data_IF_706905409446
#
_entry.id   IF_706905409446
#
_cell.length_a   1.000
_cell.length_b   1.000
_cell.length_c   1.000
_cell.angle_alpha   90.00
_cell.angle_beta   90.00
_cell.angle_gamma   90.00
#
_symmetry.space_group_name_H-M   'P 1'
#
loop_
_entity.id
_entity.type
_entity.pdbx_description
1 polymer ?
#
# COMPACT_ATOMS: atom_id res chain seq x y z
N UNK A 1 18.36 17.80 21.99
CA UNK A 1 18.33 16.60 22.51
C UNK A 1 17.67 15.53 21.63
N UNK A 2 18.37 14.19 20.96
CA UNK A 2 17.81 13.15 20.35
C UNK A 2 16.64 12.91 21.11
N UNK A 3 15.33 12.74 20.63
CA UNK A 3 14.03 11.96 20.71
C UNK A 3 14.59 10.28 21.04
N UNK A 4 13.65 10.34 22.29
CA UNK A 4 14.09 8.91 23.08
C UNK A 4 13.08 7.88 22.75
N UNK A 5 13.14 6.84 21.51
CA UNK A 5 12.02 5.72 21.19
C UNK A 5 11.62 4.67 21.92
N UNK A 6 12.25 4.88 23.31
CA UNK A 6 12.20 3.92 24.73
C UNK A 6 11.30 4.65 25.30
N UNK A 7 11.00 5.79 25.71
CA UNK A 7 10.49 6.72 26.37
C UNK A 7 8.82 6.42 26.35
N UNK A 8 8.48 5.35 26.97
CA UNK A 8 6.69 5.37 26.71
C UNK A 8 5.76 6.44 26.77
N UNK A 9 5.89 7.47 27.62
CA UNK A 9 5.24 8.66 27.47
C UNK A 9 5.06 9.21 26.74
N UNK A 10 6.29 9.45 25.72
CA UNK A 10 6.39 10.05 24.62
C UNK A 10 5.16 9.69 23.34
N UNK A 11 4.46 8.84 23.33
CA UNK A 11 3.52 8.70 22.08
C UNK A 11 2.77 8.63 22.35
N UNK A 12 1.65 8.76 23.18
CA UNK A 12 0.47 9.58 23.93
C UNK A 12 0.97 10.83 22.78
N UNK A 13 1.72 11.49 23.13
CA UNK A 13 2.28 13.00 23.17
C UNK A 13 2.23 13.46 21.77
N UNK A 14 2.43 12.77 20.54
CA UNK A 14 2.23 12.79 19.31
C UNK A 14 1.14 12.20 19.05
N UNK A 15 0.78 10.84 18.59
CA UNK A 15 -0.25 10.41 19.02
C UNK A 15 -1.78 10.43 19.29
N UNK A 16 -2.32 11.24 19.24
CA UNK A 16 -3.53 11.96 19.78
C UNK A 16 -4.89 11.03 19.20
N UNK A 17 -4.85 10.64 17.76
CA UNK A 17 -5.65 10.26 17.04
C UNK A 17 -5.31 8.50 17.09
N UNK A 18 -4.26 8.73 17.88
CA UNK A 18 -4.47 6.41 17.70
C UNK A 18 -3.74 5.68 16.48
N UNK A 19 -3.20 6.34 15.91
CA UNK A 19 -2.49 5.37 14.62
C UNK A 19 -1.89 4.53 14.84
N UNK A 20 -1.41 4.55 15.77
CA UNK A 20 -0.70 2.68 16.29
C UNK A 20 -1.69 1.80 16.66
N UNK A 21 -2.80 2.13 17.19
CA UNK A 21 -3.87 1.11 17.36
C UNK A 21 -3.89 0.73 15.49
N UNK A 22 -4.31 1.52 14.50
CA UNK A 22 -4.71 1.50 13.32
C UNK A 22 -3.56 0.56 12.61
N UNK A 23 -2.22 0.62 12.77
CA UNK A 23 -1.13 -0.27 12.01
C UNK A 23 -1.28 -1.82 12.89
N UNK A 24 -1.33 -1.85 14.72
CA UNK A 24 -1.58 -2.60 15.26
C UNK A 24 -2.94 -3.56 15.03
N UNK A 25 -3.79 -2.86 13.99
CA UNK A 25 -4.85 -3.85 13.70
C UNK A 25 -4.69 -4.74 12.23
N UNK A 26 -3.42 -4.20 11.49
CA UNK A 26 -3.83 -5.07 10.22
C UNK A 26 -4.00 -6.65 10.62
N UNK A 27 -3.40 -7.60 11.28
CA UNK A 27 -3.85 -8.47 11.29
C UNK A 27 -4.99 -8.96 10.99
N UNK A 28 -5.73 -8.37 11.74
CA UNK A 28 -7.56 -8.32 12.16
C UNK A 28 -8.09 -8.02 10.45
N UNK A 29 -7.90 -6.46 10.51
CA UNK A 29 -8.45 -5.68 8.99
C UNK A 29 -8.06 -7.50 7.75
N UNK A 30 -7.10 -7.76 8.01
CA UNK A 30 -6.81 -9.35 7.04
C UNK A 30 -8.14 -9.98 7.52
N UNK A 31 -7.96 -10.59 8.24
CA UNK A 31 -8.30 -11.73 8.85
C UNK A 31 -10.64 -11.18 8.65
N UNK A 32 -10.81 -10.29 9.10
CA UNK A 32 -12.13 -9.43 8.73
C UNK A 32 -12.54 -9.67 7.60
N UNK A 33 -11.75 -8.61 6.81
CA UNK A 33 -11.95 -8.64 5.40
C UNK A 33 -11.84 -9.34 4.52
N UNK A 34 -10.82 -10.72 4.94
CA UNK A 34 -11.37 -11.97 4.42
C UNK A 34 -12.70 -12.68 4.18
N UNK A 35 -13.08 -12.57 5.51
CA UNK A 35 -14.45 -13.15 5.76
C UNK A 35 -15.54 -12.36 5.38
N UNK A 36 -15.29 -11.38 4.99
CA UNK A 36 -16.16 -10.15 4.23
C UNK A 36 -16.32 -10.79 3.08
N UNK A 37 -15.40 -10.91 2.30
CA UNK A 37 -15.50 -11.12 0.81
C UNK A 37 -15.38 -12.51 0.71
N UNK A 38 -15.62 -13.51 1.74
CA UNK A 38 -16.29 -15.03 1.01
C UNK A 38 -17.80 -14.65 0.70
N UNK A 39 -18.57 -13.74 1.89
CA UNK A 39 -19.79 -13.69 2.58
C UNK A 39 -20.32 -12.55 1.28
N UNK A 40 -19.96 -11.75 0.89
CA UNK A 40 -20.36 -10.60 -0.29
C UNK A 40 -21.15 -10.74 -1.48
N UNK A 41 -21.81 -10.28 -1.97
CA UNK A 41 -22.94 -10.95 -3.28
C UNK A 41 -21.61 -10.45 -4.20
N UNK A 42 -21.60 -11.90 -5.12
CA UNK A 42 -21.31 -11.60 -6.76
C UNK A 42 -21.78 -12.45 -7.19
N UNK A 43 -22.35 -12.28 -8.29
CA UNK A 43 -23.53 -12.88 -9.24
C UNK A 43 -22.26 -13.77 -10.19
N UNK A 44 -23.08 -15.03 -10.49
CA UNK A 44 -21.73 -15.80 -11.40
C UNK A 44 -21.41 -15.56 -12.74
N UNK A 45 -22.54 -14.60 -13.27
CA UNK A 45 -22.39 -13.97 -14.26
C UNK A 45 -20.72 -13.17 -14.25
N UNK A 46 -20.54 -12.60 -12.75
CA UNK A 46 -19.40 -11.55 -13.13
C UNK A 46 -17.34 -12.63 -12.73
N UNK A 47 -17.70 -13.96 -13.24
CA UNK A 47 -17.01 -15.03 -13.05
C UNK A 47 -16.27 -15.17 -14.86
N UNK A 48 -17.08 -14.51 -15.61
CA UNK A 48 -16.88 -14.52 -17.21
C UNK A 48 -16.74 -13.25 -17.52
N UNK A 49 -15.25 -12.88 -16.92
CA UNK A 49 -14.34 -11.39 -17.11
C UNK A 49 -12.95 -11.52 -17.91
N UNK A 50 -12.40 -10.90 -19.00
CA UNK A 50 -11.34 -10.85 -19.30
C UNK A 50 -9.95 -9.99 -19.16
N UNK A 51 -10.76 -8.62 -18.14
CA UNK A 51 -10.04 -7.86 -17.75
C UNK A 51 -11.07 -7.43 -16.41
N UNK A 52 -9.60 -6.82 -15.53
CA UNK A 52 -10.10 -5.92 -13.78
C UNK A 52 -9.81 -4.70 -13.92
N UNK A 53 -9.84 -3.47 -14.08
CA UNK A 53 -9.78 -2.23 -13.73
C UNK A 53 -10.55 -2.15 -12.55
N UNK A 54 -9.49 -1.36 -11.54
CA UNK A 54 -9.47 -0.46 -9.86
C UNK A 54 -9.16 0.61 -9.98
N UNK A 55 -10.32 1.47 -9.70
CA UNK A 55 -10.93 2.71 -9.36
C UNK A 55 -10.42 3.34 -8.61
N UNK A 56 -9.69 4.20 -8.47
CA UNK A 56 -9.67 4.75 -7.27
C UNK A 56 -8.38 5.54 -6.95
N UNK A 57 -8.18 6.34 -5.28
CA UNK A 57 -6.80 7.15 -4.97
C UNK A 57 -6.19 6.54 -3.76
N UNK A 58 -5.17 7.34 -3.59
CA UNK A 58 -4.62 7.22 -2.10
C UNK A 58 -4.22 6.04 -1.93
N UNK A 59 -4.87 5.50 -0.43
CA UNK A 59 -5.57 3.85 0.14
C UNK A 59 -5.83 2.96 -0.54
N UNK A 60 -6.45 3.51 -1.53
CA UNK A 60 -7.67 2.51 -1.98
C UNK A 60 -7.10 2.49 -3.50
N UNK A 61 -6.05 3.23 -3.83
CA UNK A 61 -6.00 2.40 -5.60
C UNK A 61 -4.82 1.99 -5.16
N UNK A 62 -3.45 2.11 -3.97
CA UNK A 62 -2.44 1.33 -3.63
C UNK A 62 -3.05 0.04 -3.48
N UNK A 63 -4.45 -0.48 -2.78
CA UNK A 63 -4.86 -1.73 -3.10
C UNK A 63 -4.99 -2.64 -3.66
N UNK A 64 -5.23 -1.59 -5.12
CA UNK A 64 -5.12 -2.24 -6.76
C UNK A 64 -3.74 -2.36 -7.31
N UNK A 65 -2.69 -1.57 -6.66
CA UNK A 65 -1.52 -2.03 -7.39
C UNK A 65 -0.81 -3.13 -6.58
N UNK A 66 -1.18 -3.54 -5.01
CA UNK A 66 -0.60 -4.48 -4.65
C UNK A 66 -1.20 -5.71 -5.32
N UNK A 67 -2.02 -5.70 -5.28
CA UNK A 67 -3.05 -6.78 -5.92
C UNK A 67 -3.11 -7.04 -7.46
N UNK A 68 -2.63 -6.35 -7.96
CA UNK A 68 -1.98 -6.05 -9.76
C UNK A 68 -0.28 -6.76 -9.64
N UNK A 69 0.18 -6.84 -8.41
CA UNK A 69 1.77 -7.14 -8.28
C UNK A 69 1.37 -8.53 -8.20
N UNK A 70 0.27 -9.51 -7.48
CA UNK A 70 0.18 -10.36 -7.14
C UNK A 70 -0.46 -11.02 -8.67
N UNK A 71 -1.25 -10.51 -8.99
CA UNK A 71 -2.05 -10.98 -10.71
C UNK A 71 -0.97 -11.17 -11.17
N UNK A 72 0.03 -10.25 -11.50
CA UNK A 72 1.20 -10.59 -12.09
C UNK A 72 1.93 -11.63 -12.53
N UNK A 73 1.67 -12.32 -10.88
CA UNK A 73 2.54 -13.76 -10.60
C UNK A 73 1.58 -14.72 -11.21
N UNK A 74 0.45 -14.61 -10.77
CA UNK A 74 -0.30 -15.98 -10.80
C UNK A 74 -1.63 -15.87 -10.79
N UNK A 75 -1.71 -14.29 -11.50
CA UNK A 75 -3.24 -14.18 -12.28
C UNK A 75 -3.71 -15.02 -13.59
N UNK A 76 -5.19 -14.53 -14.30
CA UNK A 76 -5.11 -15.53 -15.09
C UNK A 76 -5.86 -14.31 -16.31
N UNK A 77 -5.93 -13.02 -15.37
CA UNK A 77 -6.58 -11.96 -16.77
C UNK A 77 -5.81 -10.88 -16.17
N UNK A 78 -5.43 -9.68 -17.17
CA UNK A 78 -4.73 -8.42 -16.82
C UNK A 78 -5.76 -7.58 -15.39
N UNK A 79 -4.81 -7.05 -14.75
CA UNK A 79 -5.31 -5.79 -14.42
C UNK A 79 -4.47 -4.56 -14.22
N UNK A 80 -5.32 -3.61 -14.14
CA UNK A 80 -4.93 -2.41 -14.52
C UNK A 80 -5.50 -1.77 -12.79
N UNK A 81 -5.01 -0.25 -12.54
CA UNK A 81 -5.30 0.76 -11.71
C UNK A 81 -5.77 2.11 -12.22
N UNK A 82 -6.62 2.49 -12.46
CA UNK A 82 -6.91 4.06 -12.98
C UNK A 82 -7.05 4.80 -11.61
N UNK A 83 -6.14 5.71 -12.19
CA UNK A 83 -6.39 6.85 -11.50
C UNK A 83 -6.77 7.98 -12.29
N UNK A 84 -7.17 9.32 -11.51
CA UNK A 84 -7.82 10.29 -12.14
C UNK A 84 -9.47 10.32 -12.75
N UNK A 85 -9.69 11.04 -13.92
CA UNK A 85 -11.20 11.33 -13.69
C UNK A 85 -11.70 10.67 -15.15
N UNK A 86 -10.91 9.93 -15.87
CA UNK A 86 -11.39 9.61 -17.15
C UNK A 86 -10.51 7.90 -17.27
N UNK A 87 -12.00 6.78 -17.53
CA UNK A 87 -11.41 5.94 -17.87
C UNK A 87 -10.62 5.88 -19.24
N UNK A 88 -9.68 4.54 -19.18
CA UNK A 88 -9.03 4.24 -20.71
C UNK A 88 -10.38 4.44 -21.65
N UNK A 89 -9.69 4.12 -22.91
CA UNK A 89 -11.11 4.50 -24.00
C UNK A 89 -11.04 3.02 -24.26
N UNK A 90 -9.79 1.93 -24.01
CA UNK A 90 -10.39 0.52 -24.26
C UNK A 90 -10.94 -0.26 -23.14
N UNK A 91 -10.86 -0.01 -22.45
CA UNK A 91 -12.17 -0.40 -20.72
C UNK A 91 -13.18 -0.14 -21.42
N UNK A 92 -14.28 -1.18 -22.06
CA UNK A 92 -15.87 -1.22 -22.09
C UNK A 92 -16.22 -2.60 -22.64
N UNK A 93 -17.55 -2.63 -21.70
CA UNK A 93 -17.76 -3.90 -22.68
C UNK A 93 -18.05 -5.05 -21.24
N UNK A 94 -19.12 -5.93 -20.99
CA UNK A 94 -19.34 -6.53 -20.09
C UNK A 94 -18.67 -7.92 -19.81
N UNK A 95 -16.80 -7.65 -20.30
CA UNK A 95 -16.24 -9.04 -19.94
C UNK A 95 -14.90 -8.30 -19.18
N UNK A 96 -15.14 -7.00 -18.70
CA UNK A 96 -14.43 -6.01 -18.38
C UNK A 96 -15.24 -5.60 -17.29
N UNK A 97 -14.42 -5.99 -16.27
CA UNK A 97 -14.78 -5.89 -14.76
C UNK A 97 -14.10 -4.74 -14.27
N UNK A 98 -15.45 -3.36 -13.41
CA UNK A 98 -14.99 -2.14 -12.47
C UNK A 98 -14.64 -2.63 -11.10
N UNK A 99 -14.01 -2.38 -10.78
CA UNK A 99 -14.07 -1.80 -8.89
C UNK A 99 -13.82 -0.50 -8.81
N UNK A 100 -15.31 -0.20 -7.99
CA UNK A 100 -15.00 1.11 -7.90
C UNK A 100 -14.64 1.22 -6.03
N UNK A 101 -13.46 1.35 -6.05
CA UNK A 101 -12.74 1.25 -4.41
C UNK A 101 -12.38 2.46 -4.01
N UNK A 102 -13.02 3.15 -2.69
CA UNK A 102 -13.28 4.39 -2.07
C UNK A 102 -13.45 4.12 -0.63
N UNK A 103 -12.26 4.25 0.04
CA UNK A 103 -12.92 3.70 2.04
C UNK A 103 -14.23 4.97 2.24
N UNK A 104 -14.22 6.44 1.59
CA UNK A 104 -15.22 7.34 1.79
C UNK A 104 -16.43 7.21 0.90
N UNK A 105 -16.55 6.15 0.31
CA UNK A 105 -17.62 6.35 -0.91
C UNK A 105 -17.92 8.01 -1.37
N UNK A 106 -16.84 9.00 -1.35
CA UNK A 106 -17.22 10.35 -1.83
C UNK A 106 -15.83 11.00 -2.54
N UNK A 107 -15.14 10.02 -2.82
CA UNK A 107 -14.01 10.23 -4.24
C UNK A 107 -14.53 10.47 -5.17
N UNK A 108 -14.15 11.88 -5.79
CA UNK A 108 -14.81 12.25 -6.80
C UNK A 108 -14.55 11.87 -8.17
N UNK A 109 -12.66 11.63 -8.43
CA UNK A 109 -11.98 10.54 -9.40
C UNK A 109 -12.91 9.26 -9.48
N UNK A 110 -12.89 8.77 -8.27
CA UNK A 110 -13.66 7.51 -8.75
C UNK A 110 -15.14 7.12 -9.18
N UNK A 111 -16.06 8.59 -8.33
CA UNK A 111 -17.35 8.78 -8.65
C UNK A 111 -17.14 8.40 -10.60
N UNK A 112 -16.10 9.42 -10.98
CA UNK A 112 -16.81 9.87 -12.51
C UNK A 112 -15.67 8.84 -12.92
N UNK A 113 -15.04 7.59 -12.70
CA UNK A 113 -14.59 6.14 -13.13
C UNK A 113 -15.90 5.40 -13.16
N UNK A 114 -16.86 5.59 -12.32
CA UNK A 114 -17.81 4.56 -11.88
C UNK A 114 -19.12 5.09 -12.64
N UNK A 115 -19.49 6.47 -12.91
CA UNK A 115 -20.39 6.55 -14.07
C UNK A 115 -19.46 5.98 -15.12
N UNK A 116 -18.58 6.29 -15.70
CA UNK A 116 -18.27 6.00 -17.27
C UNK A 116 -18.21 4.46 -17.27
N UNK A 117 -18.07 3.89 -16.28
CA UNK A 117 -18.18 1.89 -16.51
C UNK A 117 -19.22 1.76 -16.70
N UNK A 118 -20.54 2.39 -16.32
CA UNK A 118 -22.09 2.31 -16.14
C UNK A 118 -21.78 2.48 -17.41
N UNK A 119 -21.82 3.66 -18.17
CA UNK A 119 -21.82 4.07 -19.38
C UNK A 119 -21.21 3.25 -20.45
N UNK A 120 -20.32 2.28 -20.20
CA UNK A 120 -19.83 1.89 -21.43
C UNK A 120 -20.06 0.11 -21.06
N UNK A 121 -21.12 0.27 -20.29
CA UNK A 121 -21.41 -1.54 -20.17
C UNK A 121 -20.41 -2.26 -19.50
N UNK A 122 -19.85 -1.84 -18.61
CA UNK A 122 -18.72 -2.85 -17.71
C UNK A 122 -19.45 -3.54 -16.68
N UNK A 123 -19.07 -5.21 -16.11
CA UNK A 123 -19.48 -5.25 -14.88
C UNK A 123 -18.98 -4.38 -13.74
N UNK A 124 -19.25 -4.08 -12.43
CA UNK A 124 -19.28 -3.15 -11.35
C UNK A 124 -19.26 -4.10 -10.13
N UNK A 125 -18.29 -3.75 -9.60
CA UNK A 125 -18.16 -3.92 -8.31
C UNK A 125 -17.75 -2.64 -7.28
N UNK A 126 -18.58 -2.40 -6.20
CA UNK A 126 -18.60 -1.03 -5.06
C UNK A 126 -17.72 -2.18 -4.13
N UNK A 127 -16.28 -1.29 -3.78
CA UNK A 127 -15.99 -1.49 -2.43
C UNK A 127 -15.65 -0.19 -1.61
N UNK A 128 -16.60 0.52 -0.64
CA UNK A 128 -16.91 0.76 0.18
C UNK A 128 -17.22 0.91 1.63
N UNK A 129 -16.71 1.86 2.40
CA UNK A 129 -17.68 2.02 3.81
C UNK A 129 -18.68 2.48 3.89
N UNK A 130 -19.33 3.46 2.90
CA UNK A 130 -20.63 4.24 2.99
C UNK A 130 -20.27 5.32 1.42
N UNK A 131 -20.70 6.13 1.74
CA UNK A 131 -21.03 7.92 0.75
C UNK A 131 -21.81 7.56 -0.78
N UNK A 132 -21.56 8.35 -1.57
CA UNK A 132 -21.83 8.32 -2.78
C UNK A 132 -22.41 7.12 -3.74
N UNK A 133 -20.84 6.30 -3.25
CA UNK A 133 -20.68 5.05 -3.88
C UNK A 133 -21.62 4.17 -3.77
N UNK A 134 -21.63 3.45 -2.80
CA UNK A 134 -22.55 2.74 -1.73
C UNK A 134 -24.00 3.26 -2.27
N UNK A 135 -24.26 4.39 -1.98
CA UNK A 135 -25.86 4.99 -2.58
C UNK A 135 -26.01 4.35 -4.01
N UNK A 136 -25.13 4.71 -4.81
CA UNK A 136 -25.43 5.02 -6.51
C UNK A 136 -25.33 3.43 -6.70
N UNK A 137 -24.62 2.45 -5.75
CA UNK A 137 -24.19 0.86 -5.91
C UNK A 137 -25.87 0.13 -5.42
N UNK A 138 -26.44 0.53 -4.52
CA UNK A 138 -27.50 0.34 -4.17
C UNK A 138 -28.99 0.73 -4.90
N UNK A 139 -28.78 1.78 -5.53
CA UNK A 139 -29.67 2.46 -6.72
C UNK A 139 -29.81 1.33 -8.11
N UNK A 140 -28.78 1.33 -8.57
CA UNK A 140 -28.25 0.15 -9.21
C UNK A 140 -27.99 -1.19 -9.36
N UNK A 141 -28.48 -1.50 -8.51
CA UNK A 141 -28.59 -3.30 -7.46
C UNK A 141 -27.22 -3.82 -7.83
N UNK A 142 -25.95 -3.40 -8.01
CA UNK A 142 -25.20 -3.86 -8.38
C UNK A 142 -24.21 -3.94 -6.97
N UNK A 143 -23.24 -5.10 -6.97
CA UNK A 143 -22.66 -5.98 -5.66
C UNK A 143 -22.00 -4.74 -5.14
N UNK A 144 -22.23 -4.52 -3.51
CA UNK A 144 -21.90 -3.78 -2.89
C UNK A 144 -21.25 -4.44 -1.86
N UNK A 145 -19.69 -3.86 -1.56
CA UNK A 145 -18.93 -5.02 -0.66
C UNK A 145 -18.06 -3.84 0.58
N UNK A 146 -19.09 -4.14 1.25
CA UNK A 146 -18.99 -2.85 2.35
C UNK A 146 -18.01 -4.06 3.49
N UNK A 147 -17.02 -2.81 4.47
CA UNK A 147 -16.84 -2.90 5.79
C UNK A 147 -16.81 -1.77 6.48
N UNK A 148 -16.58 -1.75 7.54
CA UNK A 148 -17.00 -0.96 8.84
C UNK A 148 -15.67 -0.76 9.89
N UNK A 149 -14.65 0.61 9.42
CA UNK A 149 -13.63 0.99 9.74
C UNK A 149 -13.53 2.01 10.70
N UNK A 150 -13.38 2.72 11.38
CA UNK A 150 -12.92 4.25 11.74
C UNK A 150 -11.62 4.28 11.73
N UNK A 151 -11.25 4.48 10.42
CA UNK A 151 -9.30 5.40 10.28
C UNK A 151 -9.47 5.73 8.64
N UNK A 152 -8.14 6.41 8.86
CA UNK A 152 -7.95 7.16 7.65
C UNK A 152 -7.99 5.95 6.60
N UNK A 153 -8.28 6.37 5.19
CA UNK A 153 -7.69 5.75 4.03
C UNK A 153 -6.68 4.40 4.41
N UNK A 154 -5.25 5.60 4.19
CA UNK A 154 -3.77 5.05 4.38
C UNK A 154 -3.75 4.24 5.99
N UNK A 155 -4.66 3.90 6.93
CA UNK A 155 -4.55 2.73 8.11
C UNK A 155 -5.38 1.78 7.39
N UNK A 156 -6.41 1.94 6.12
CA UNK A 156 -7.24 0.75 6.10
C UNK A 156 -6.77 -0.42 4.87
N UNK A 157 -5.34 -0.82 5.13
CA UNK A 157 -4.79 -1.31 4.14
C UNK A 157 -4.92 -2.62 3.98
N UNK A 158 -5.37 -3.12 5.00
CA UNK A 158 -5.93 -4.90 5.06
C UNK A 158 -7.22 -4.80 4.52
N UNK A 159 -8.23 -4.15 4.56
CA UNK A 159 -9.40 -4.27 3.72
C UNK A 159 -9.41 -3.93 2.96
N UNK A 160 -8.33 -2.98 2.24
CA UNK A 160 -8.57 -2.19 0.51
C UNK A 160 -7.59 -3.47 -0.12
N UNK A 161 -7.08 -4.26 0.30
CA UNK A 161 -6.15 -5.43 -0.30
C UNK A 161 -6.85 -6.84 -0.17
N UNK A 162 -7.13 -6.89 1.21
CA UNK A 162 -7.91 -8.21 1.18
C UNK A 162 -9.34 -8.43 0.85
N UNK A 163 -10.05 -7.20 0.52
CA UNK A 163 -11.32 -7.36 -0.10
C UNK A 163 -10.76 -7.60 -1.70
N UNK A 164 -10.27 -6.91 -2.37
CA UNK A 164 -10.00 -7.28 -3.45
C UNK A 164 -9.28 -8.24 -3.99
N UNK A 165 -8.13 -9.36 -3.04
CA UNK A 165 -8.03 -10.28 -3.33
C UNK A 165 -8.76 -11.59 -2.87
N UNK A 166 -10.15 -11.50 -2.20
CA UNK A 166 -10.75 -12.04 -1.96
C UNK A 166 -12.00 -12.13 -3.31
N UNK A 167 -12.03 -11.00 -4.31
CA UNK A 167 -12.56 -11.03 -5.15
C UNK A 167 -11.78 -11.75 -6.23
N UNK A 168 -10.77 -11.47 -6.34
CA UNK A 168 -10.06 -11.86 -7.06
C UNK A 168 -10.14 -13.52 -7.45
N UNK A 169 -10.10 -13.97 -6.11
CA UNK A 169 -10.13 -15.45 -5.92
C UNK A 169 -11.60 -16.35 -6.07
N UNK A 170 -12.44 -15.63 -5.57
CA UNK A 170 -13.92 -15.64 -6.09
C UNK A 170 -14.83 -16.12 -7.54
N UNK A 171 -13.62 -14.70 -8.22
CA UNK A 171 -13.79 -14.74 -9.74
C UNK A 171 -12.97 -16.29 -10.35
N UNK A 172 -12.26 -16.58 -9.67
CA UNK A 172 -11.80 -18.02 -9.82
C UNK A 172 -10.34 -17.23 -10.92
N UNK A 173 -10.03 -15.91 -10.70
CA UNK A 173 -8.54 -15.10 -11.89
C UNK A 173 -7.62 -15.36 -10.73
N UNK A 174 -7.59 -15.59 -9.61
CA UNK A 174 -6.48 -15.83 -8.67
C UNK A 174 -6.52 -16.76 -7.72
N UNK A 175 -5.61 -17.69 -7.52
CA UNK A 175 -5.25 -19.15 -6.85
C UNK A 175 -4.32 -19.12 -6.28
N UNK A 176 -4.43 -19.91 -4.71
CA UNK A 176 -3.59 -20.10 -3.82
C UNK A 176 -3.73 -19.62 -2.69
N UNK A 177 -4.72 -18.34 -2.46
CA UNK A 177 -4.33 -17.06 -1.25
C UNK A 177 -5.29 -17.49 0.03
N UNK A 178 -5.92 -18.31 -0.31
CA UNK A 178 -7.01 -19.16 1.02
C UNK A 178 -6.08 -19.48 2.05
N UNK A 179 -4.93 -20.30 1.75
CA UNK A 179 -4.05 -20.77 2.84
C UNK A 179 -3.14 -19.32 3.42
N UNK A 180 -2.87 -18.34 2.25
CA UNK A 180 -1.65 -17.63 2.36
C UNK A 180 -2.56 -16.74 3.65
N UNK A 181 -3.46 -16.43 3.58
CA UNK A 181 -4.62 -15.56 4.31
C UNK A 181 -4.07 -15.98 5.78
N UNK A 182 -4.38 -17.25 6.33
CA UNK A 182 -3.86 -17.37 7.99
C UNK A 182 -1.96 -17.57 7.87
N UNK A 183 -1.61 -18.21 6.68
CA UNK A 183 0.14 -17.62 6.81
C UNK A 183 0.26 -15.88 7.36
N UNK A 184 -0.17 -15.17 6.72
CA UNK A 184 -0.23 -13.63 6.30
C UNK A 184 -0.53 -13.06 8.06
N UNK A 185 -2.18 -13.85 8.58
CA UNK A 185 -2.24 -13.21 9.70
C UNK A 185 -1.47 -13.53 10.86
N UNK A 186 -0.90 -14.80 11.22
CA UNK A 186 0.28 -15.62 12.30
C UNK A 186 1.69 -14.98 11.74
N UNK A 187 2.14 -14.80 10.57
CA UNK A 187 3.56 -14.05 10.73
C UNK A 187 3.62 -12.47 11.01
N UNK A 188 2.72 -11.79 10.66
CA UNK A 188 2.00 -10.74 10.74
C UNK A 188 1.97 -10.13 12.04
N UNK A 189 1.08 -10.75 13.40
CA UNK A 189 1.35 -11.24 14.73
C UNK A 189 2.91 -11.42 15.61
N UNK A 190 3.29 -12.34 14.57
CA UNK A 190 5.01 -12.71 14.58
C UNK A 190 5.83 -11.38 15.28
N UNK A 191 5.60 -10.89 13.53
CA UNK A 191 6.35 -9.64 13.20
C UNK A 191 5.71 -8.35 14.50
N UNK A 192 5.05 -7.95 14.27
CA UNK A 192 4.07 -6.97 15.08
C UNK A 192 4.64 -7.35 16.74
N UNK A 193 4.75 -8.61 17.34
CA UNK A 193 5.88 -8.63 18.96
C UNK A 193 7.00 -8.15 18.95
N UNK A 194 8.09 -8.05 17.84
CA UNK A 194 9.12 -7.12 17.85
C UNK A 194 9.21 -6.25 17.46
N UNK A 195 8.23 -5.28 17.25
CA UNK A 195 7.71 -3.81 16.40
C UNK A 195 7.21 -3.06 17.52
N UNK A 196 6.36 -3.10 18.41
CA UNK A 196 5.75 -2.60 19.48
C UNK A 196 6.79 -1.45 19.99
N UNK A 197 6.16 -0.30 20.62
CA UNK A 197 6.67 0.55 21.20
C UNK A 197 7.73 0.14 22.58
N UNK A 198 7.06 -1.04 23.51
CA UNK A 198 7.67 -1.18 24.50
C UNK A 198 8.79 -2.36 24.70
N UNK A 199 8.88 -2.71 23.01
CA UNK A 199 10.32 -3.24 22.81
C UNK A 199 11.39 -2.49 22.36
N UNK A 200 12.49 -2.33 22.96
CA UNK A 200 13.88 -1.79 23.23
C UNK A 200 14.09 -1.27 21.81
N UNK A 201 14.74 0.28 21.66
CA UNK A 201 15.32 0.21 20.22
C UNK A 201 16.54 -0.77 19.27
N UNK A 202 17.25 -1.79 20.92
CA UNK A 202 18.30 -2.56 20.44
C UNK A 202 17.67 -3.75 19.45
N UNK A 203 16.57 -4.28 19.80
CA UNK A 203 15.61 -5.50 20.01
C UNK A 203 14.57 -4.41 18.96
N UNK A 204 14.00 -3.90 18.66
CA UNK A 204 13.16 -3.16 17.76
C UNK A 204 13.51 -2.50 16.18
N UNK A 205 13.56 -3.69 15.10
CA UNK A 205 14.25 -3.63 13.71
C UNK A 205 13.50 -1.92 13.28
N UNK A 206 12.74 -1.65 13.58
CA UNK A 206 11.73 -0.66 12.82
C UNK A 206 12.02 0.75 13.48
N UNK A 207 12.52 0.89 14.98
CA UNK A 207 13.11 2.15 15.62
C UNK A 207 14.43 2.00 15.30
N UNK A 208 15.38 0.67 15.05
CA UNK A 208 16.86 1.08 14.68
C UNK A 208 16.43 1.80 13.21
N UNK A 209 15.64 0.96 11.99
CA UNK A 209 15.24 1.31 10.90
C UNK A 209 15.35 3.54 10.81
N UNK A 210 14.45 3.31 11.69
CA UNK A 210 13.61 4.80 11.75
C UNK A 210 14.56 5.99 12.44
N UNK A 211 16.02 5.08 13.19
CA UNK A 211 17.17 6.54 13.20
C UNK A 211 17.74 6.62 12.40
N UNK A 212 18.00 5.24 11.60
CA UNK A 212 18.92 5.46 10.18
C UNK A 212 18.35 6.55 8.98
N UNK A 213 17.00 6.76 9.31
CA UNK A 213 16.24 7.67 8.68
C UNK A 213 15.88 9.07 8.58
N UNK A 214 15.94 9.41 10.07
CA UNK A 214 15.93 10.60 10.80
C UNK A 214 16.70 11.72 10.26
N UNK A 215 16.02 12.59 9.53
CA UNK A 215 17.17 14.03 9.22
C UNK A 215 17.68 13.28 7.52
N UNK A 216 17.05 12.29 6.87
CA UNK A 216 17.74 11.48 5.32
C UNK A 216 16.45 12.08 4.46
N UNK A 217 16.68 11.67 3.18
CA UNK A 217 15.94 11.54 2.38
C UNK A 217 15.64 9.83 1.24
N UNK A 218 14.81 9.33 2.41
CA UNK A 218 14.29 7.93 1.67
C UNK A 218 14.29 7.61 0.45
N UNK A 219 14.77 6.82 0.15
CA UNK A 219 14.45 6.06 -1.53
C UNK A 219 14.05 4.54 -1.31
N UNK A 220 12.80 3.99 -1.23
CA UNK A 220 12.45 3.17 -1.59
C UNK A 220 12.62 2.37 -2.57
N UNK A 221 13.53 1.08 -2.43
CA UNK A 221 13.40 0.44 -3.97
C UNK A 221 13.09 -1.15 -3.58
N UNK A 222 12.06 -1.20 -4.92
CA UNK A 222 11.42 -2.73 -4.96
C UNK A 222 11.54 -3.16 -6.48
N UNK A 223 11.26 -4.47 -6.19
CA UNK A 223 10.90 -5.45 -7.46
C UNK A 223 9.96 -6.29 -7.83
N UNK A 224 9.37 -6.66 -9.06
CA UNK A 224 8.07 -7.60 -9.06
C UNK A 224 6.74 -7.19 -8.53
N UNK A 225 6.58 -7.92 -7.90
CA UNK A 225 5.47 -8.01 -6.66
C UNK A 225 5.53 -7.12 -5.56
N UNK A 226 6.61 -6.85 -5.36
CA UNK A 226 6.92 -5.65 -4.04
C UNK A 226 7.48 -4.03 -4.69
N UNK A 227 6.87 -4.15 -5.80
CA UNK A 227 7.05 -2.59 -6.81
C UNK A 227 5.88 -1.71 -6.36
N UNK A 228 4.80 -2.05 -5.96
CA UNK A 228 3.59 -1.60 -4.99
C UNK A 228 4.01 -0.68 -3.48
N UNK A 229 4.67 -1.98 -2.84
CA UNK A 229 5.06 -2.03 -1.25
C UNK A 229 5.85 -0.60 -1.47
N UNK A 230 7.28 -0.59 -2.14
CA UNK A 230 8.09 0.80 -2.41
C UNK A 230 7.44 2.07 -2.10
N UNK A 231 6.24 1.85 -3.27
CA UNK A 231 5.71 2.56 -3.20
C UNK A 231 5.03 3.55 -2.18
N UNK A 232 4.38 2.33 -1.57
CA UNK A 232 3.66 2.55 -0.37
C UNK A 232 4.75 3.16 0.69
N UNK A 233 5.39 2.59 1.06
CA UNK A 233 6.58 3.28 1.95
C UNK A 233 6.79 4.35 1.61
N UNK A 234 6.84 5.25 0.67
CA UNK A 234 7.29 6.42 0.09
C UNK A 234 6.22 7.13 1.05
N UNK A 235 4.69 6.75 0.33
CA UNK A 235 3.15 7.83 0.72
C UNK A 235 3.57 7.50 2.15
N UNK A 236 3.50 6.77 3.28
CA UNK A 236 3.52 6.64 4.51
C UNK A 236 4.71 6.89 4.97
N UNK A 237 5.91 7.89 4.37
CA UNK A 237 6.96 8.69 4.85
C UNK A 237 6.23 10.03 4.84
N UNK A 238 5.74 10.34 3.68
CA UNK A 238 4.99 11.48 3.28
C UNK A 238 3.52 11.73 4.01
N UNK A 239 3.13 10.93 4.34
CA UNK A 239 1.46 11.01 4.86
C UNK A 239 1.35 11.00 6.23
N UNK A 240 2.54 9.98 7.16
CA UNK A 240 2.35 9.55 8.70
C UNK A 240 4.03 10.75 9.29
N UNK A 241 4.94 10.59 9.17
CA UNK A 241 5.83 11.49 9.25
C UNK A 241 6.49 13.38 8.89
N UNK A 242 5.31 13.00 7.86
CA UNK A 242 5.10 14.25 7.26
C UNK A 242 6.96 14.63 6.35
N UNK A 243 7.75 13.48 5.96
CA UNK A 243 8.79 13.26 5.36
C UNK A 243 8.87 13.42 3.88
N UNK A 244 9.52 14.23 3.53
CA UNK A 244 9.82 13.79 1.53
C UNK A 244 10.40 12.54 1.95
N UNK A 245 9.97 11.76 0.52
CA UNK A 245 10.51 10.35 0.43
C UNK A 245 10.13 9.86 -1.05
N UNK A 246 11.39 9.10 -1.93
CA UNK A 246 10.91 8.69 -3.01
C UNK A 246 10.88 7.44 -3.39
N UNK A 247 10.89 6.71 -4.29
CA UNK A 247 10.93 5.16 -4.76
C UNK A 247 11.39 5.12 -6.13
N UNK A 248 11.63 3.92 -6.34
CA UNK A 248 12.04 3.12 -7.70
C UNK A 248 11.65 1.74 -7.65
N UNK A 249 12.21 1.29 -9.27
CA UNK A 249 12.19 -0.13 -8.92
C UNK A 249 13.14 -1.08 -10.07
N UNK A 250 13.38 -2.21 -9.80
CA UNK A 250 14.48 -2.79 -10.37
C UNK A 250 12.95 -3.66 -11.47
N UNK A 251 13.90 -4.36 -12.67
CA UNK A 251 15.06 -3.46 -12.81
C UNK A 251 15.73 -2.70 -13.48
N UNK A 252 14.55 -1.53 -14.08
CA UNK A 252 14.55 -0.28 -15.04
C UNK A 252 15.50 0.74 -14.14
N UNK A 253 15.89 0.53 -12.60
CA UNK A 253 16.28 1.63 -11.95
C UNK A 253 18.15 1.48 -12.58
N UNK A 254 18.50 0.18 -13.07
CA UNK A 254 19.25 -0.38 -13.07
C UNK A 254 19.93 0.33 -15.27
N UNK A 255 18.63 0.88 -15.58
CA UNK A 255 19.09 1.55 -16.65
C UNK A 255 19.12 3.03 -16.95
N UNK A 256 18.81 3.91 -15.75
CA UNK A 256 18.96 5.34 -15.49
C UNK A 256 19.44 5.47 -14.30
N UNK A 257 18.65 5.26 -13.01
CA UNK A 257 19.06 5.87 -11.81
C UNK A 257 19.86 5.27 -11.11
N UNK A 258 20.71 4.44 -11.48
CA UNK A 258 22.08 4.12 -11.37
C UNK A 258 23.69 5.28 -11.61
N UNK A 259 22.86 5.50 -13.02
CA UNK A 259 23.93 6.67 -13.23
C UNK A 259 23.96 8.18 -12.77
N UNK A 260 22.67 7.97 -11.76
CA UNK A 260 22.93 9.53 -10.94
C UNK A 260 23.17 9.61 -9.90
N UNK A 261 24.03 7.99 -9.20
CA UNK A 261 24.30 7.98 -8.06
C UNK A 261 25.76 8.94 -7.87
N UNK A 262 25.61 9.45 -6.15
CA UNK A 262 26.99 10.50 -6.61
C UNK A 262 27.02 11.90 -6.97
N UNK A 263 25.85 12.62 -7.77
CA UNK A 263 25.30 13.68 -7.61
C UNK A 263 23.98 13.79 -7.43
N UNK A 264 24.00 15.65 -6.91
CA UNK A 264 24.77 16.25 -6.78
C UNK A 264 25.48 16.14 -5.17
N UNK A 265 27.26 16.30 -5.28
CA UNK A 265 27.88 15.93 -3.82
C UNK A 265 27.10 15.98 -2.85
N UNK A 266 26.68 17.76 -2.79
CA UNK A 266 26.08 18.17 -1.69
C UNK A 266 24.89 17.36 -1.06
N UNK A 267 23.99 16.85 -1.75
CA UNK A 267 23.26 15.86 -1.62
C UNK A 267 23.32 14.35 -1.13
N UNK A 268 24.13 13.65 -1.74
CA UNK A 268 24.75 12.32 -1.02
C UNK A 268 24.87 12.14 -0.44
N UNK A 269 25.52 12.86 1.13
CA UNK A 269 25.33 12.87 2.41
C UNK A 269 23.48 12.33 3.39
N UNK A 270 22.49 13.37 2.34
CA UNK A 270 21.44 13.48 2.57
C UNK A 270 20.76 12.21 2.47
N UNK A 271 20.98 11.36 1.34
CA UNK A 271 20.64 10.10 1.04
C UNK A 271 20.55 8.91 1.40
N UNK A 272 19.87 8.23 1.74
CA UNK A 272 19.48 6.82 2.17
C UNK A 272 18.23 5.99 1.21
N UNK A 273 19.05 4.71 1.28
CA UNK A 273 18.21 3.68 0.37
C UNK A 273 17.77 2.43 0.97
N UNK A 274 16.60 2.13 0.94
CA UNK A 274 16.28 0.97 1.62
C UNK A 274 15.26 0.32 0.69
N UNK A 275 16.28 -1.22 0.17
CA UNK A 275 15.57 -2.48 -0.54
C UNK A 275 14.41 -3.43 0.29
N UNK A 276 13.74 -3.46 -0.13
CA UNK A 276 12.41 -4.06 0.16
C UNK A 276 12.61 -5.26 -1.36
N UNK A 277 12.53 -6.74 -0.13
CA UNK A 277 13.51 -7.51 -1.25
C UNK A 277 12.52 -8.65 -0.98
N UNK A 278 12.60 -10.14 -1.69
CA UNK A 278 11.74 -11.15 -1.23
C UNK A 278 12.66 -12.62 -1.65
N UNK A 279 12.51 -13.62 -0.93
CA UNK A 279 13.42 -14.43 -1.75
C UNK A 279 13.02 -15.25 -2.62
N UNK A 280 11.70 -14.61 -2.60
CA UNK A 280 10.98 -15.40 -4.52
C UNK A 280 11.04 -14.05 -5.61
N UNK A 281 12.28 -13.38 -5.26
CA UNK A 281 12.77 -12.51 -6.41
C UNK A 281 13.26 -13.57 -7.74
N UNK A 282 12.93 -12.78 -8.91
CA UNK A 282 13.78 -13.77 -10.24
C UNK A 282 15.34 -13.43 -10.15
N UNK A 283 16.41 -14.86 -10.14
CA UNK A 283 17.64 -14.99 -9.66
C UNK A 283 18.62 -13.61 -10.32
N UNK A 284 18.34 -13.46 -11.56
CA UNK A 284 19.20 -12.01 -12.15
C UNK A 284 18.52 -11.27 -11.25
N UNK A 285 17.38 -11.12 -10.49
CA UNK A 285 16.86 -9.57 -10.00
C UNK A 285 17.79 -9.73 -8.68
N UNK A 286 18.40 -10.60 -8.00
CA UNK A 286 19.15 -11.05 -6.80
C UNK A 286 19.92 -10.71 -7.59
N UNK A 287 20.40 -10.59 -8.39
CA UNK A 287 22.28 -10.23 -8.60
C UNK A 287 22.48 -8.94 -9.18
N UNK A 288 20.80 -8.33 -9.32
CA UNK A 288 21.19 -6.69 -9.36
C UNK A 288 21.06 -5.97 -8.53
N UNK A 289 20.11 -6.56 -7.08
CA UNK A 289 20.06 -6.46 -5.88
C UNK A 289 21.72 -6.14 -5.44
N UNK A 290 22.34 -7.05 -5.55
CA UNK A 290 23.97 -6.64 -4.88
C UNK A 290 24.87 -6.01 -5.57
N UNK A 291 24.41 -5.68 -6.95
CA UNK A 291 25.59 -4.93 -7.25
C UNK A 291 25.02 -3.44 -7.70
N UNK A 292 23.79 -2.99 -7.41
CA UNK A 292 22.89 -1.49 -7.13
C UNK A 292 23.76 -1.40 -5.76
N UNK A 293 23.58 -2.29 -4.92
CA UNK A 293 24.12 -2.23 -3.45
C UNK A 293 26.03 -1.93 -3.37
N UNK A 294 26.59 -2.40 -4.45
CA UNK A 294 28.21 -2.16 -4.21
C UNK A 294 28.22 -0.64 -5.07
N UNK A 295 27.49 -0.39 -6.15
CA UNK A 295 26.88 1.04 -6.89
C UNK A 295 26.95 2.00 -6.12
N UNK A 296 25.69 1.65 -5.20
CA UNK A 296 25.79 3.11 -3.73
C UNK A 296 26.67 3.11 -3.14
N UNK A 297 27.49 1.86 -2.47
CA UNK A 297 28.97 1.47 -1.83
C UNK A 297 29.75 2.47 -2.25
N UNK A 298 30.10 2.52 -3.31
CA UNK A 298 30.95 3.30 -4.48
C UNK A 298 30.69 4.55 -4.14
N UNK A 299 29.53 5.26 -4.23
CA UNK A 299 29.29 6.40 -4.52
C UNK A 299 28.69 7.47 -2.87
N UNK A 300 28.86 6.59 -1.90
CA UNK A 300 28.79 7.17 -0.17
C UNK A 300 27.27 7.00 0.09
N UNK A 301 26.43 6.71 -0.47
CA UNK A 301 25.23 6.34 -0.21
C UNK A 301 24.99 5.32 0.60
N UNK A 302 24.47 5.35 1.72
CA UNK A 302 23.47 4.40 3.01
C UNK A 302 22.40 3.26 2.39
N UNK A 303 22.89 2.42 2.07
CA UNK A 303 21.92 1.22 1.74
C UNK A 303 21.11 0.08 3.11
N UNK A 304 20.23 0.10 3.02
CA UNK A 304 19.38 -0.68 4.27
C UNK A 304 18.46 -1.81 3.24
N UNK A 305 18.52 -3.47 3.78
CA UNK A 305 17.74 -4.07 2.81
C UNK A 305 17.05 -4.92 4.08
N UNK A 306 15.41 -4.87 3.44
CA UNK A 306 14.39 -5.65 4.33
C UNK A 306 13.73 -6.51 3.36
N UNK A 307 13.75 -7.73 4.31
CA UNK A 307 13.13 -8.93 4.06
C UNK A 307 11.48 -9.08 4.14
N UNK A 308 10.49 -9.48 2.96
CA UNK A 308 9.43 -9.89 3.14
C UNK A 308 9.53 -11.34 4.06
N UNK A 309 8.77 -11.79 4.57
CA UNK A 309 8.66 -12.39 6.04
C UNK A 309 7.49 -13.78 5.13
N UNK A 310 7.60 -15.05 5.33
CA UNK A 310 6.74 -16.40 5.22
C UNK A 310 7.02 -16.63 3.46
N UNK A 311 5.98 -17.43 3.20
CA UNK A 311 6.31 -18.09 2.28
C UNK A 311 5.72 -17.77 0.68
N UNK A 312 4.91 -16.94 1.31
CA UNK A 312 3.80 -16.52 -0.24
C UNK A 312 4.23 -15.47 -0.21
N UNK A 313 4.01 -15.11 -1.74
CA UNK A 313 4.05 -13.50 -1.92
C UNK A 313 3.19 -12.37 -1.05
N UNK A 314 1.55 -12.92 -0.67
CA UNK A 314 0.81 -12.23 -0.10
C UNK A 314 1.51 -11.95 1.53
N UNK A 315 1.91 -13.04 1.81
CA UNK A 315 2.34 -12.76 3.15
C UNK A 315 3.67 -11.92 3.09
N UNK A 316 4.56 -12.14 2.55
CA UNK A 316 5.76 -10.94 2.45
C UNK A 316 5.41 -10.15 1.91
N UNK A 317 4.49 -9.33 1.10
CA UNK A 317 4.17 -7.99 0.87
C UNK A 317 3.56 -7.61 2.19
N UNK A 318 2.61 -8.16 3.04
CA UNK A 318 1.82 -7.71 3.92
C UNK A 318 2.91 -7.47 4.86
N UNK A 319 3.70 -8.16 5.23
CA UNK A 319 4.87 -8.09 6.41
C UNK A 319 5.60 -7.08 6.40
N UNK A 320 6.12 -6.73 4.98
CA UNK A 320 7.21 -5.50 4.55
C UNK A 320 6.09 -4.26 4.77
N UNK A 321 4.57 -4.36 4.02
CA UNK A 321 4.06 -3.33 5.14
C UNK A 321 3.93 -2.62 6.32
N UNK A 322 3.60 -4.09 7.07
CA UNK A 322 3.35 -3.63 8.35
C UNK A 322 4.93 -3.34 9.13
N UNK A 323 6.15 -3.75 8.62
CA UNK A 323 7.12 -3.42 9.20
C UNK A 323 7.30 -1.92 8.52
N UNK A 324 7.39 -1.41 7.44
CA UNK A 324 6.93 -0.25 7.06
C UNK A 324 6.32 0.92 7.78
N UNK A 325 5.25 0.26 8.23
CA UNK A 325 4.29 1.68 8.71
C UNK A 325 4.58 1.28 10.46
N UNK A 326 5.01 0.17 10.69
CA UNK A 326 5.88 0.81 12.13
C UNK A 326 7.16 1.80 11.59
N UNK A 327 8.01 1.86 10.96
CA UNK A 327 9.17 2.67 10.62
C UNK A 327 8.70 4.46 10.35
N UNK A 328 7.36 4.38 10.05
CA UNK A 328 6.82 5.75 9.51
C UNK A 328 6.71 5.92 10.73
N UNK A 329 5.70 5.40 11.49
CA UNK A 329 5.26 5.51 12.98
C UNK A 329 6.50 6.41 13.55
N UNK A 330 7.74 5.35 14.20
CA UNK A 330 8.67 5.86 14.67
C UNK A 330 9.33 7.05 14.09
N UNK A 331 9.64 7.20 12.74
CA UNK A 331 9.90 8.90 11.64
C UNK A 331 9.08 9.48 12.33
N UNK A 332 7.63 9.44 12.53
CA UNK A 332 7.00 11.02 13.11
C UNK A 332 7.26 11.31 14.42
N UNK A 333 7.56 10.35 15.29
CA UNK A 333 8.35 10.58 16.65
C UNK A 333 9.25 11.53 16.64
N UNK A 334 10.57 10.70 15.81
CA UNK A 334 11.65 11.56 15.58
C UNK A 334 11.76 12.97 15.28
N UNK A 335 10.61 12.99 13.80
CA UNK A 335 10.12 14.91 13.68
C UNK A 335 9.86 15.60 14.45
N UNK A 336 8.59 14.76 15.26
CA UNK A 336 7.77 15.81 16.71
C UNK A 336 6.44 15.84 15.47
N UNK A 337 6.13 15.36 14.96
CA UNK A 337 4.71 15.85 14.32
C UNK A 337 3.19 14.63 14.43
N UNK A 338 2.40 15.30 14.56
CA UNK A 338 0.95 13.95 14.58
C UNK A 338 1.25 13.21 13.57
N UNK A 339 1.30 12.05 13.03
CA UNK A 339 0.32 11.04 12.13
C UNK A 339 -0.83 11.62 11.63
N UNK A 340 -1.64 11.68 11.81
CA UNK A 340 -3.08 11.60 11.61
C UNK A 340 -3.37 12.48 10.61
N UNK A 341 -3.02 14.27 10.86
CA UNK A 341 -3.61 15.04 10.25
C UNK A 341 -2.78 15.16 8.73
N UNK A 342 -4.25 15.50 7.73
CA UNK A 342 -3.59 15.51 6.02
C UNK A 342 -3.39 17.06 5.75
N UNK A 343 -3.44 18.24 6.33
CA UNK A 343 -3.69 19.49 6.15
C UNK A 343 -3.46 20.10 4.81
N UNK A 344 -2.55 19.82 3.93
CA UNK A 344 -1.97 19.85 2.92
C UNK A 344 -3.05 19.50 1.70
N UNK A 345 -4.03 18.32 2.27
CA UNK A 345 -4.18 17.27 1.53
C UNK A 345 -5.88 18.41 1.40
N UNK A 346 -6.14 18.71 3.12
CA UNK A 346 -7.44 19.01 3.14
C UNK A 346 -7.59 20.43 2.49
N UNK A 347 -6.38 21.07 2.54
CA UNK A 347 -6.43 22.58 1.60
C UNK A 347 -6.32 22.61 0.21
N UNK A 348 -6.30 20.97 -0.86
CA UNK A 348 -6.42 20.86 -1.82
C UNK A 348 -7.82 21.03 -1.82
N UNK A 349 -8.08 20.04 -1.14
CA UNK A 349 -9.58 19.86 -1.23
C UNK A 349 -10.69 21.23 -0.98
N UNK A 350 -10.81 21.47 0.03
CA UNK A 350 -11.23 23.16 0.20
C UNK A 350 -10.85 23.76 -1.47
N UNK A 351 -9.74 24.26 -1.84
CA UNK A 351 -9.64 24.36 -3.18
C UNK A 351 -10.51 23.97 -4.30
N UNK A 352 -10.43 22.56 -4.74
CA UNK A 352 -11.09 21.77 -5.41
C UNK A 352 -12.77 22.80 -5.63
N UNK A 353 -13.17 22.63 -4.24
CA UNK A 353 -14.50 22.49 -3.96
C UNK A 353 -14.86 24.04 -4.56
N UNK A 354 -14.05 25.16 -4.55
CA UNK A 354 -13.88 26.18 -4.85
C UNK A 354 -14.56 26.34 -6.91
N UNK A 355 -14.33 25.62 -7.20
CA UNK A 355 -14.29 25.39 -8.63
C UNK A 355 -15.17 24.38 -9.32
N UNK A 356 -16.32 25.20 -9.91
CA UNK A 356 -17.25 24.44 -10.25
C UNK A 356 -17.12 23.77 -11.30
#
# INVERSE_FOLDING_TARGET
>A
MSVNLDDAPLYPTFDPGNMLKTIRDLPEQVREAWAVAQDAPLPDAYKEIDHIAVGGMGGSAIGGDLLKGLMERRGTVPLEVVRGYELPAYLEGERMLFVASSKSGNTEETRSLLDQALERGMRVVAVTTGGKIAEQARERELPLWTFDYDATPRASIGYSLTLLVGLASRLGVLSGVEDAVDETVEALRGLQSKLLPQVETEDNPAKDLARKLEGKLPFFFGSGFLTAVARRWKTQMNENAKQWASWDVLPELNHNTVVGFGLPESVVPHLVVVFLRSNLDHPRVKVRWEVTKDLLTKNNVLAYEIYGRGESPLTQLLTLIHFGDFVSYYVTALNGVDPTPVENIDYLKERLAEVE
#
